data_IF_608393909640
#
_entry.id   IF_608393909640
#
_cell.length_a   1.000
_cell.length_b   1.000
_cell.length_c   1.000
_cell.angle_alpha   90.00
_cell.angle_beta   90.00
_cell.angle_gamma   90.00
#
_symmetry.space_group_name_H-M   'P 1'
#
loop_
_entity.id
_entity.type
_entity.pdbx_description
1 polymer ?
#
# COMPACT_ATOMS: atom_id res chain seq x y z
N UNK A 1 26.00 18.03 -6.17
CA UNK A 1 25.68 17.56 -7.96
C UNK A 1 26.41 16.56 -8.04
N UNK A 2 26.31 15.46 -7.92
CA UNK A 2 26.88 14.29 -8.52
C UNK A 2 25.67 12.78 -8.69
N UNK A 3 25.04 12.59 -8.85
CA UNK A 3 24.12 11.31 -8.54
C UNK A 3 25.62 10.02 -9.07
N UNK A 4 25.41 9.15 -7.87
CA UNK A 4 26.26 7.98 -8.21
C UNK A 4 24.80 7.04 -8.33
N UNK A 5 24.90 6.54 -9.71
CA UNK A 5 23.79 5.35 -10.25
C UNK A 5 25.29 4.26 -9.90
N UNK A 6 25.00 3.56 -8.69
CA UNK A 6 25.79 2.03 -8.77
C UNK A 6 25.07 0.95 -9.66
N UNK A 7 25.37 0.41 -10.70
CA UNK A 7 24.95 -0.60 -11.41
C UNK A 7 25.72 -2.29 -11.25
N UNK A 8 24.70 -2.97 -10.66
CA UNK A 8 24.75 -4.49 -11.06
C UNK A 8 25.82 -4.64 -11.21
N UNK A 9 26.61 -5.45 -10.17
CA UNK A 9 27.56 -6.61 -9.82
C UNK A 9 26.63 -8.08 -10.16
N UNK A 10 26.98 -8.70 -11.09
CA UNK A 10 26.29 -10.13 -11.57
C UNK A 10 26.00 -11.60 -10.86
N UNK A 11 26.21 -10.92 -9.29
CA UNK A 11 26.11 -12.23 -8.05
C UNK A 11 25.07 -11.48 -7.37
N UNK A 12 23.52 -10.98 -7.85
CA UNK A 12 22.85 -10.75 -6.73
C UNK A 12 22.39 -11.38 -5.61
N UNK A 13 23.69 -11.82 -4.89
CA UNK A 13 22.99 -12.15 -3.25
C UNK A 13 23.10 -11.31 -2.56
N UNK A 14 22.02 -10.59 -2.09
CA UNK A 14 22.11 -10.54 -1.26
C UNK A 14 21.63 -11.32 -0.14
N UNK A 15 22.60 -11.43 0.78
CA UNK A 15 23.14 -13.10 1.42
C UNK A 15 22.40 -12.20 2.36
N UNK A 16 21.41 -13.30 3.17
CA UNK A 16 21.02 -12.74 4.35
C UNK A 16 22.01 -12.91 5.54
N UNK A 17 22.70 -12.00 6.05
CA UNK A 17 23.91 -11.88 6.96
C UNK A 17 25.17 -10.96 6.60
N UNK A 18 24.94 -10.41 5.23
CA UNK A 18 25.88 -9.04 5.31
C UNK A 18 25.30 -7.83 5.39
N UNK A 19 25.99 -7.18 6.54
CA UNK A 19 25.71 -6.41 7.26
C UNK A 19 25.78 -4.93 6.30
N UNK A 20 25.10 -4.40 5.60
CA UNK A 20 25.00 -2.79 5.41
C UNK A 20 25.41 -2.04 6.25
N UNK A 21 26.67 -1.65 6.15
CA UNK A 21 26.98 -0.47 7.28
C UNK A 21 25.90 0.83 6.92
N UNK A 22 24.91 1.38 7.71
CA UNK A 22 24.33 2.36 7.43
C UNK A 22 23.31 2.29 8.01
N UNK A 23 22.70 1.67 8.96
CA UNK A 23 21.66 1.21 9.25
C UNK A 23 21.28 1.85 11.00
N UNK A 24 20.79 2.97 11.06
CA UNK A 24 21.04 3.92 12.19
C UNK A 24 20.08 4.01 12.27
N UNK A 25 19.38 4.02 13.91
CA UNK A 25 18.03 3.94 14.81
C UNK A 25 17.11 4.23 13.91
N UNK A 26 16.79 2.63 12.57
CA UNK A 26 17.80 1.92 12.14
C UNK A 26 17.40 1.69 10.52
N UNK A 27 15.97 0.69 10.46
CA UNK A 27 15.91 0.18 9.41
C UNK A 27 15.12 0.41 8.76
N UNK A 28 15.27 2.34 7.91
CA UNK A 28 14.38 1.81 6.90
C UNK A 28 15.24 1.26 5.41
N UNK A 29 14.70 0.15 5.03
CA UNK A 29 15.25 -0.48 3.95
C UNK A 29 14.49 -0.34 2.42
N UNK A 30 15.33 0.12 1.81
CA UNK A 30 15.22 0.28 0.37
C UNK A 30 16.16 -0.53 -0.26
N UNK A 31 15.52 -1.49 -1.66
CA UNK A 31 16.36 -2.53 -2.02
C UNK A 31 15.92 -2.42 -3.58
N UNK A 32 16.42 -2.89 -4.06
CA UNK A 32 16.34 -3.03 -5.74
C UNK A 32 15.94 -4.52 -6.18
N UNK A 33 16.21 -5.69 -5.14
CA UNK A 33 15.79 -7.19 -4.93
C UNK A 33 14.53 -7.13 -4.45
N UNK A 34 14.13 -7.83 -5.41
CA UNK A 34 11.98 -7.87 -5.05
C UNK A 34 11.86 -9.13 -3.45
N UNK A 35 10.94 -9.16 -3.04
CA UNK A 35 11.00 -10.18 -2.16
C UNK A 35 10.40 -11.59 -2.78
N UNK A 36 11.97 -12.47 -2.35
CA UNK A 36 11.91 -14.08 -3.26
C UNK A 36 10.89 -14.68 -2.10
N UNK A 37 11.03 -13.91 -0.47
CA UNK A 37 10.73 -15.51 0.15
C UNK A 37 9.89 -14.95 1.32
N UNK A 38 8.71 -15.17 2.29
CA UNK A 38 7.88 -14.55 2.89
C UNK A 38 8.99 -13.87 3.91
N UNK A 39 9.79 -15.18 4.81
CA UNK A 39 10.78 -14.86 5.84
C UNK A 39 12.02 -14.18 5.48
N UNK A 40 12.14 -13.35 4.16
CA UNK A 40 13.46 -12.71 3.59
C UNK A 40 13.97 -11.59 4.71
N UNK A 41 12.82 -10.81 5.33
CA UNK A 41 13.45 -9.66 6.14
C UNK A 41 13.17 -10.41 8.13
N UNK A 42 12.90 -11.66 8.11
CA UNK A 42 12.60 -12.27 9.50
C UNK A 42 13.66 -12.17 10.48
N UNK A 43 15.12 -11.63 10.22
CA UNK A 43 16.05 -11.87 10.77
C UNK A 43 16.44 -10.31 11.16
N UNK A 44 15.80 -9.26 10.67
CA UNK A 44 15.98 -7.85 10.71
C UNK A 44 14.47 -7.16 11.28
N UNK A 45 14.55 -7.22 13.26
CA UNK A 45 13.94 -7.17 14.11
C UNK A 45 13.58 -5.74 14.37
N UNK A 46 14.04 -4.89 13.82
CA UNK A 46 14.13 -3.72 13.90
C UNK A 46 13.43 -2.89 12.56
N UNK A 47 13.25 -3.62 11.72
CA UNK A 47 12.87 -3.19 10.25
C UNK A 47 11.18 -2.71 10.27
N UNK A 48 11.06 -1.84 10.03
CA UNK A 48 9.62 -0.77 10.42
C UNK A 48 9.53 -0.23 9.22
N UNK A 49 10.19 0.41 8.12
CA UNK A 49 9.95 0.56 6.74
C UNK A 49 10.82 -0.05 5.92
N UNK A 50 9.93 -0.42 4.48
CA UNK A 50 10.20 -1.30 3.43
C UNK A 50 10.10 -0.73 2.48
N UNK A 51 11.13 -0.10 1.63
CA UNK A 51 10.81 -0.04 0.13
C UNK A 51 11.34 -0.79 -1.29
N UNK A 52 10.17 -1.12 -1.88
CA UNK A 52 10.54 -2.00 -2.97
C UNK A 52 9.94 -1.39 -3.93
N UNK A 53 10.11 -0.13 -3.98
CA UNK A 53 9.66 0.76 -5.24
C UNK A 53 10.35 0.61 -6.67
N UNK A 54 10.48 0.99 -7.68
CA UNK A 54 10.65 0.80 -8.80
C UNK A 54 11.18 -0.69 -9.20
N UNK A 55 10.60 -1.74 -8.69
CA UNK A 55 10.59 -3.20 -9.17
C UNK A 55 9.66 -3.36 -9.89
N UNK A 56 10.03 -2.81 -11.23
CA UNK A 56 8.57 -2.79 -12.39
C UNK A 56 8.39 -4.09 -12.91
N UNK A 57 8.79 -5.43 -12.51
CA UNK A 57 8.36 -6.51 -12.76
C UNK A 57 7.92 -7.53 -11.36
N UNK A 58 7.87 -6.66 -10.60
CA UNK A 58 7.80 -7.18 -8.98
C UNK A 58 6.33 -7.52 -8.57
N UNK A 59 5.57 -8.90 -8.69
CA UNK A 59 4.20 -8.60 -8.15
C UNK A 59 4.08 -9.59 -7.01
N UNK A 60 2.79 -9.05 -6.33
CA UNK A 60 2.48 -10.23 -5.57
C UNK A 60 1.78 -11.59 -5.36
N UNK A 61 2.28 -12.24 -4.91
CA UNK A 61 2.25 -13.77 -5.04
C UNK A 61 0.69 -13.94 -5.09
N UNK A 62 0.08 -14.67 -5.94
CA UNK A 62 -1.32 -15.34 -6.03
C UNK A 62 -0.93 -15.92 -4.39
N UNK A 63 -2.29 -16.14 -3.81
CA UNK A 63 -2.93 -16.68 -2.91
C UNK A 63 -1.70 -17.02 -1.63
N UNK A 64 -0.53 -16.32 -1.04
CA UNK A 64 0.06 -16.38 -0.72
C UNK A 64 0.28 -15.41 0.02
N UNK A 65 1.29 -15.19 1.12
CA UNK A 65 1.57 -13.91 2.26
C UNK A 65 3.07 -13.08 1.23
N UNK A 66 2.80 -12.25 1.47
CA UNK A 66 4.21 -11.39 0.78
C UNK A 66 5.05 -11.57 1.56
N UNK A 67 5.11 -11.23 2.81
CA UNK A 67 6.10 -11.47 3.87
C UNK A 67 5.77 -11.42 5.45
N UNK A 68 6.75 -11.67 6.20
CA UNK A 68 6.46 -12.38 7.74
C UNK A 68 6.93 -10.99 8.28
N UNK A 69 6.36 -10.49 9.37
CA UNK A 69 7.57 -8.99 9.71
C UNK A 69 6.32 -8.60 11.57
N UNK A 70 6.79 -8.56 12.38
CA UNK A 70 6.02 -8.05 13.64
C UNK A 70 6.02 -6.87 14.26
N UNK A 71 7.32 -5.96 13.09
CA UNK A 71 7.14 -4.83 13.32
C UNK A 71 7.39 -3.92 12.24
N UNK A 72 6.59 -4.43 10.63
CA UNK A 72 6.84 -3.51 9.51
C UNK A 72 5.76 -2.54 9.57
N UNK A 73 5.82 -1.27 9.77
CA UNK A 73 5.05 -0.24 10.04
C UNK A 73 4.43 0.07 8.46
N UNK A 74 5.44 0.34 7.40
CA UNK A 74 5.04 1.24 6.60
C UNK A 74 6.29 0.26 5.35
N UNK A 75 5.39 -0.10 4.05
CA UNK A 75 5.24 -0.93 2.72
C UNK A 75 5.33 -0.28 1.74
N UNK A 76 6.13 -0.13 0.79
CA UNK A 76 5.94 0.87 -0.09
C UNK A 76 6.19 -0.38 -1.63
N UNK A 77 5.65 0.35 -2.30
CA UNK A 77 6.27 -0.62 -3.67
C UNK A 77 5.39 0.28 -4.94
N UNK A 78 6.14 1.47 -5.04
CA UNK A 78 5.73 2.11 -5.91
C UNK A 78 5.94 1.67 -7.41
N UNK A 79 5.34 2.41 -8.32
CA UNK A 79 5.97 1.69 -9.47
C UNK A 79 6.43 0.50 -9.66
N UNK A 80 5.33 -0.63 -9.72
CA UNK A 80 6.38 -2.32 -9.18
C UNK A 80 4.78 -2.67 -10.28
N UNK A 81 4.65 -4.02 -10.92
CA UNK A 81 3.70 -4.86 -11.39
C UNK A 81 2.59 -5.31 -10.37
N UNK A 82 2.14 -4.59 -9.61
CA UNK A 82 0.72 -5.57 -8.71
C UNK A 82 -0.16 -5.36 -9.51
N UNK A 83 -0.76 -5.85 -9.65
CA UNK A 83 -2.53 -5.82 -10.20
C UNK A 83 -3.07 -6.00 -9.00
N UNK A 84 -3.16 -6.83 -8.16
CA UNK A 84 -4.24 -7.54 -7.16
C UNK A 84 -3.09 -7.44 -5.89
N UNK A 85 -4.23 -7.47 -4.47
CA UNK A 85 -3.95 -7.06 -3.47
C UNK A 85 -4.94 -8.66 -3.01
N UNK A 86 -4.42 -9.47 -2.82
CA UNK A 86 -5.23 -10.82 -2.55
C UNK A 86 -5.28 -11.08 -0.46
N UNK A 87 -6.03 -11.83 -0.41
CA UNK A 87 -6.68 -11.77 0.81
C UNK A 87 -5.52 -12.16 1.76
N UNK A 88 -4.12 -12.89 1.41
CA UNK A 88 -3.00 -13.20 1.91
C UNK A 88 -1.59 -12.05 2.35
N UNK A 89 -1.50 -11.57 1.45
CA UNK A 89 -0.88 -10.68 0.86
C UNK A 89 -0.50 -9.45 2.02
N UNK A 90 -1.42 -9.45 2.99
CA UNK A 90 -0.58 -8.34 4.42
C UNK A 90 -0.91 -9.06 5.18
N UNK A 91 -1.72 -10.34 5.34
CA UNK A 91 -1.95 -11.72 6.63
C UNK A 91 -1.41 -11.16 7.82
N UNK A 92 0.76 -11.20 7.30
CA UNK A 92 0.78 -11.58 8.56
C UNK A 92 2.27 -10.11 8.48
N UNK A 93 1.76 -9.13 8.98
CA UNK A 93 1.99 -7.72 9.00
C UNK A 93 1.06 -7.07 9.34
N UNK A 94 0.97 -7.28 11.10
CA UNK A 94 0.10 -7.15 12.04
C UNK A 94 -0.02 -5.34 12.51
N UNK A 95 1.48 -5.03 12.17
CA UNK A 95 1.74 -3.60 12.65
C UNK A 95 1.45 -2.40 11.49
N UNK A 96 1.65 -2.94 10.08
CA UNK A 96 1.26 -2.10 8.86
C UNK A 96 0.29 -0.75 9.47
N UNK A 97 0.96 0.29 9.31
CA UNK A 97 0.14 1.76 9.27
C UNK A 97 -0.35 2.69 7.87
N UNK A 98 0.72 2.45 6.81
CA UNK A 98 1.05 2.99 6.05
C UNK A 98 1.42 2.25 4.44
N UNK A 99 0.78 2.03 3.45
CA UNK A 99 0.76 1.09 2.34
C UNK A 99 0.76 2.20 1.61
N UNK A 100 1.71 2.74 0.34
CA UNK A 100 1.54 2.70 -0.68
C UNK A 100 2.08 2.02 -2.15
N UNK A 101 1.14 1.90 -2.98
CA UNK A 101 1.15 1.13 -4.02
C UNK A 101 0.33 1.92 -5.48
N UNK A 102 1.16 3.16 -5.29
CA UNK A 102 1.23 4.42 -6.48
C UNK A 102 1.76 3.79 -7.93
N UNK A 103 1.38 4.25 -8.63
CA UNK A 103 1.39 3.91 -10.10
C UNK A 103 1.45 2.56 -10.37
N UNK A 104 0.95 1.26 -10.13
CA UNK A 104 0.93 0.34 -10.23
C UNK A 104 -0.50 0.11 -11.47
N UNK A 105 -0.34 -1.19 -11.71
CA UNK A 105 -1.73 -1.82 -12.49
C UNK A 105 -2.94 -2.38 -11.56
N UNK A 106 -3.02 -1.77 -10.41
CA UNK A 106 -3.87 -2.53 -9.32
C UNK A 106 -5.23 -1.52 -9.98
N UNK A 107 -6.00 -3.59 -10.00
CA UNK A 107 -7.46 -3.45 -10.33
C UNK A 107 -8.57 -4.14 -9.57
N UNK A 108 -8.01 -4.65 -8.57
CA UNK A 108 -8.42 -5.71 -7.78
C UNK A 108 -8.15 -5.65 -6.40
N UNK A 109 -8.80 -5.45 -5.09
CA UNK A 109 -8.31 -5.67 -3.78
C UNK A 109 -9.31 -6.49 -2.90
N UNK A 110 -8.83 -7.58 -2.76
CA UNK A 110 -9.64 -8.89 -1.79
C UNK A 110 -10.61 -7.88 -0.77
N UNK A 111 -11.78 -8.74 -0.23
CA UNK A 111 -12.79 -8.20 0.54
C UNK A 111 -11.99 -8.21 1.97
N UNK A 112 -10.93 -9.40 2.03
CA UNK A 112 -10.49 -9.64 3.18
C UNK A 112 -9.35 -9.14 3.39
N UNK A 113 -8.33 -8.57 2.17
CA UNK A 113 -7.34 -8.19 1.97
C UNK A 113 -6.38 -7.52 3.23
N UNK A 114 -6.99 -6.88 4.45
CA UNK A 114 -6.71 -6.34 5.50
C UNK A 114 -7.42 -6.29 6.76
N UNK A 115 -8.33 -7.45 6.85
CA UNK A 115 -8.33 -8.15 7.87
C UNK A 115 -7.41 -8.11 9.46
N UNK A 116 -6.29 -8.41 9.05
CA UNK A 116 -5.24 -8.61 10.38
C UNK A 116 -3.96 -6.92 9.99
N UNK A 117 -4.69 -6.02 9.62
CA UNK A 117 -4.17 -5.08 9.48
C UNK A 117 -5.06 -3.83 9.98
N UNK A 118 -5.17 -4.07 11.16
CA UNK A 118 -6.36 -3.00 12.02
C UNK A 118 -5.99 -1.65 12.47
N UNK A 119 -4.44 -1.82 12.32
CA UNK A 119 -3.44 -0.14 12.70
C UNK A 119 -3.54 0.53 11.50
N UNK A 120 -3.90 0.38 10.28
CA UNK A 120 -3.64 0.81 9.02
C UNK A 120 -4.83 2.52 9.14
N UNK A 121 -3.70 3.31 8.73
CA UNK A 121 -3.65 4.35 8.94
C UNK A 121 -3.66 5.71 7.59
N UNK A 122 -3.00 4.83 6.75
CA UNK A 122 -2.41 5.68 5.19
C UNK A 122 -2.16 4.60 4.11
N UNK A 123 -3.15 4.73 3.28
CA UNK A 123 -3.35 4.23 2.33
C UNK A 123 -3.01 5.27 1.06
N UNK A 124 -2.13 5.05 -0.18
CA UNK A 124 -1.89 5.51 -1.28
C UNK A 124 -2.16 4.97 -2.31
N UNK A 125 -3.03 5.07 -3.12
CA UNK A 125 -2.90 3.97 -4.46
C UNK A 125 -3.31 4.75 -5.91
N UNK A 126 -2.48 6.19 -5.85
CA UNK A 126 -2.49 7.10 -7.00
C UNK A 126 -2.10 6.12 -8.39
N UNK A 127 -2.83 6.76 -9.50
CA UNK A 127 -2.45 6.23 -11.21
C UNK A 127 -2.58 4.70 -10.98
N UNK A 128 -3.54 3.92 -10.41
CA UNK A 128 -3.58 2.66 -10.45
C UNK A 128 -5.39 2.65 -11.81
N UNK A 129 -5.78 0.84 -11.62
CA UNK A 129 -6.63 0.89 -13.09
C UNK A 129 -7.83 0.21 -11.85
N UNK A 130 -8.25 0.45 -10.20
CA UNK A 130 -8.94 0.61 -9.41
C UNK A 130 -10.83 0.43 -10.22
N UNK A 131 -11.47 -1.14 -10.57
CA UNK A 131 -12.76 -1.09 -10.97
C UNK A 131 -13.36 -1.33 -10.31
N UNK A 132 -12.82 -2.59 -9.29
CA UNK A 132 -13.14 -3.40 -8.30
C UNK A 132 -13.00 -3.27 -7.11
N UNK A 133 -13.38 -2.52 -6.27
CA UNK A 133 -12.71 -2.29 -5.32
C UNK A 133 -14.76 -2.22 -4.57
N UNK A 134 -14.59 -3.08 -3.50
CA UNK A 134 -15.95 -3.38 -2.78
C UNK A 134 -14.62 -2.59 -1.32
N UNK A 135 -15.30 -1.47 -1.25
CA UNK A 135 -15.00 -0.72 0.63
C UNK A 135 -16.10 -0.89 1.28
N UNK A 136 -17.04 -1.88 1.54
CA UNK A 136 -17.90 -1.87 2.59
C UNK A 136 -17.02 -3.50 3.27
N UNK A 137 -16.84 -4.34 1.97
CA UNK A 137 -16.04 -5.33 2.50
C UNK A 137 -14.39 -4.88 2.93
N UNK A 138 -13.77 -4.33 1.99
CA UNK A 138 -12.56 -4.13 2.02
C UNK A 138 -11.78 -3.45 2.90
N UNK A 139 -12.43 -2.06 3.87
CA UNK A 139 -12.43 -1.00 4.38
C UNK A 139 -13.10 -1.21 5.58
N UNK A 140 -14.09 -2.35 5.88
CA UNK A 140 -14.79 -2.34 7.43
C UNK A 140 -13.86 -2.74 8.67
N UNK A 141 -12.51 -3.44 7.67
CA UNK A 141 -11.35 -3.97 8.62
C UNK A 141 -10.81 -2.62 9.46
N UNK A 142 -10.48 -1.66 8.88
CA UNK A 142 -9.49 -0.78 8.97
C UNK A 142 -9.81 0.50 9.40
N UNK A 143 -10.27 0.33 10.75
CA UNK A 143 -11.39 1.42 11.90
C UNK A 143 -10.56 2.48 11.80
N UNK A 144 -9.07 2.90 11.51
CA UNK A 144 -8.15 4.05 11.36
C UNK A 144 -7.80 4.83 10.59
N UNK A 145 -8.58 3.96 9.19
CA UNK A 145 -8.10 4.74 8.17
C UNK A 145 -8.26 6.03 8.04
N UNK A 146 -7.20 7.13 8.17
CA UNK A 146 -6.80 8.59 7.90
C UNK A 146 -7.11 9.40 6.73
N UNK A 147 -6.33 8.81 6.19
CA UNK A 147 -5.66 9.44 5.06
C UNK A 147 -6.30 8.02 3.69
N UNK A 148 -6.54 8.26 2.89
CA UNK A 148 -7.02 7.44 1.68
C UNK A 148 -7.08 8.69 0.27
N UNK A 149 -6.04 8.02 -0.40
CA UNK A 149 -5.76 8.91 -1.93
C UNK A 149 -6.16 7.66 -2.89
N UNK A 150 -6.84 7.86 -3.81
CA UNK A 150 -7.38 6.96 -4.65
C UNK A 150 -7.27 8.28 -6.22
N UNK A 151 -6.41 9.02 -6.17
CA UNK A 151 -5.84 9.87 -7.42
C UNK A 151 -5.96 9.11 -8.93
N UNK A 152 -6.55 9.45 -9.75
CA UNK A 152 -5.98 8.75 -10.82
C UNK A 152 -6.25 7.24 -11.11
N UNK A 153 -7.73 7.25 -10.54
CA UNK A 153 -8.17 5.79 -10.83
C UNK A 153 -9.54 5.70 -12.09
N UNK A 154 -9.91 5.92 -12.65
CA UNK A 154 -10.27 6.50 -13.97
C UNK A 154 -11.58 5.25 -13.61
N UNK A 155 -11.16 4.10 -13.54
CA UNK A 155 -12.20 2.78 -12.68
C UNK A 155 -13.13 3.26 -11.87
N UNK A 156 -12.95 4.30 -10.78
CA UNK A 156 -13.18 3.70 -9.84
C UNK A 156 -14.36 5.22 -9.71
N UNK A 157 -15.52 4.72 -8.94
CA UNK A 157 -16.99 5.66 -8.70
C UNK A 157 -17.44 5.46 -7.17
N UNK A 158 -16.70 6.53 -6.77
CA UNK A 158 -17.20 6.36 -4.79
C UNK A 158 -18.59 6.24 -4.58
N UNK A 159 -19.83 6.91 -5.53
CA UNK A 159 -20.90 6.46 -5.52
C UNK A 159 -21.60 5.38 -5.72
N UNK A 160 -21.21 4.47 -6.26
CA UNK A 160 -21.18 3.11 -5.89
C UNK A 160 -20.92 2.41 -4.77
N UNK A 161 -20.13 2.67 -4.00
CA UNK A 161 -19.52 2.59 -2.75
C UNK A 161 -20.33 2.52 -1.90
N UNK A 162 -20.43 2.01 -1.05
CA UNK A 162 -20.50 2.02 0.73
C UNK A 162 -19.37 2.51 1.40
N UNK A 163 -18.64 3.66 2.01
CA UNK A 163 -17.47 3.96 2.60
C UNK A 163 -18.07 4.55 4.30
N UNK A 164 -17.85 3.07 5.47
CA UNK A 164 -18.09 3.95 6.51
C UNK A 164 -16.53 3.84 6.98
N UNK A 165 -15.90 5.22 6.85
CA UNK A 165 -15.01 5.75 7.51
C UNK A 165 -14.60 6.17 8.25
N UNK A 166 -15.07 6.43 9.91
CA UNK A 166 -15.47 7.25 10.73
C UNK A 166 -13.96 8.15 10.90
N UNK A 167 -12.81 7.85 10.93
CA UNK A 167 -11.55 8.44 11.46
C UNK A 167 -10.62 9.13 9.78
N UNK A 168 -11.56 8.75 8.96
CA UNK A 168 -11.22 9.88 7.70
C UNK A 168 -11.30 11.55 7.82
N UNK A 169 -9.75 11.51 7.62
CA UNK A 169 -9.56 13.28 7.50
C UNK A 169 -9.20 13.88 6.56
N UNK A 170 -8.56 12.89 5.52
CA UNK A 170 -8.51 13.34 4.12
C UNK A 170 -8.60 12.16 3.10
N UNK A 171 -9.62 12.50 2.45
CA UNK A 171 -9.82 11.62 1.28
C UNK A 171 -9.32 12.60 -0.12
N UNK A 172 -8.78 11.59 -1.21
CA UNK A 172 -8.80 12.37 -2.59
C UNK A 172 -9.50 11.29 -3.44
N UNK A 173 -9.48 11.84 -4.75
CA UNK A 173 -10.27 11.19 -5.78
C UNK A 173 -10.21 12.37 -6.83
N UNK A 174 -8.94 12.68 -7.15
CA UNK A 174 -8.87 13.62 -8.66
C UNK A 174 -8.44 12.47 -9.42
N UNK A 175 -9.32 12.92 -10.97
CA UNK A 175 -9.26 12.06 -11.73
C UNK A 175 -9.98 10.94 -11.74
N UNK A 176 -10.68 10.78 -11.18
CA UNK A 176 -11.16 9.35 -10.88
C UNK A 176 -12.66 9.58 -12.00
N UNK A 177 -13.24 8.72 -12.42
CA UNK A 177 -14.48 8.50 -13.06
C UNK A 177 -15.83 9.09 -11.87
N UNK A 178 -15.38 10.02 -11.59
CA UNK A 178 -16.90 10.29 -10.41
C UNK A 178 -17.47 12.44 -11.20
N UNK A 179 -18.64 12.47 -11.21
CA UNK A 179 -18.78 13.72 -11.71
C UNK A 179 -19.38 14.54 -10.53
N UNK A 180 -19.88 14.04 -9.48
CA UNK A 180 -20.76 14.70 -8.42
C UNK A 180 -20.08 13.08 -7.06
N UNK A 181 -20.06 13.85 -5.85
CA UNK A 181 -20.29 13.26 -4.80
C UNK A 181 -21.61 12.96 -3.91
N UNK A 182 -22.65 12.13 -3.78
CA UNK A 182 -23.55 12.00 -2.96
C UNK A 182 -23.43 12.42 -1.41
N UNK A 183 -24.48 13.62 -1.26
CA UNK A 183 -24.53 14.06 0.11
C UNK A 183 -24.65 12.92 1.30
N UNK A 184 -25.16 11.95 0.71
CA UNK A 184 -25.70 10.77 1.70
C UNK A 184 -23.77 9.85 1.99
N UNK A 185 -23.07 9.99 0.61
CA UNK A 185 -21.71 9.32 0.92
C UNK A 185 -21.11 10.53 2.29
N UNK A 186 -21.20 11.85 2.08
CA UNK A 186 -20.40 12.74 2.78
C UNK A 186 -20.80 12.92 3.92
N UNK A 187 -22.07 12.47 4.68
CA UNK A 187 -22.83 13.00 5.76
C UNK A 187 -21.84 11.50 6.86
N UNK A 188 -21.03 10.95 6.36
CA UNK A 188 -21.02 9.07 6.81
C UNK A 188 -18.88 9.71 7.14
N UNK A 189 -18.48 10.83 6.65
CA UNK A 189 -17.23 11.16 7.31
C UNK A 189 -17.02 12.17 7.89
N UNK A 190 -17.75 11.51 9.34
CA UNK A 190 -17.52 12.65 10.46
C UNK A 190 -16.62 13.32 10.70
N UNK A 191 -15.10 13.00 10.77
CA UNK A 191 -13.61 13.45 10.74
C UNK A 191 -13.09 14.18 9.69
N UNK A 192 -14.13 14.34 8.45
CA UNK A 192 -13.41 15.02 7.24
C UNK A 192 -13.57 16.11 7.49
N UNK A 193 -11.56 17.01 7.14
CA UNK A 193 -10.74 17.86 7.29
C UNK A 193 -10.78 18.18 5.54
N UNK A 194 -10.04 17.63 5.10
CA UNK A 194 -9.44 17.49 3.42
C UNK A 194 -10.68 16.61 2.36
N UNK A 195 -11.36 17.16 1.81
CA UNK A 195 -12.03 16.87 0.65
C UNK A 195 -11.46 17.29 -0.61
N UNK A 196 -10.85 16.38 -1.53
CA UNK A 196 -10.51 16.99 -3.26
C UNK A 196 -11.57 15.82 -3.91
N UNK A 197 -12.50 16.19 -4.67
CA UNK A 197 -12.87 15.82 -5.52
C UNK A 197 -13.02 16.32 -6.91
N UNK A 198 -13.59 16.02 -8.52
CA UNK A 198 -13.11 16.14 -9.59
C UNK A 198 -12.84 17.57 -10.11
N UNK A 199 -11.49 17.80 -10.35
CA UNK A 199 -11.72 18.99 -11.99
C UNK A 199 -10.95 17.77 -12.75
#
# INVERSE_FOLDING_TARGET
MKVLKCFLTAIGLIIPGSTVNGINNTSILSTNVPVTHPEMYKNYPQLWHLDMSNQTSFEFPLDRVLLVHQKLARYFCNNCSVHSIYKQSFSMLPQLTHLELDHNNLSYIHPDAFENNPLLQKVQLVGNNLVKFNPEATINHVTYLSILNLNQNPGFNINKVQMKLPWLVYFSCKHCNISFVDKSTMSRWQRLGHLHLPN
#
